data_IF_590323623934
#
_entry.id   IF_590323623934
#
_cell.length_a   1.000
_cell.length_b   1.000
_cell.length_c   1.000
_cell.angle_alpha   90.00
_cell.angle_beta   90.00
_cell.angle_gamma   90.00
#
_symmetry.space_group_name_H-M   'P 1'
#
loop_
_entity.id
_entity.type
_entity.pdbx_description
1 polymer ?
#
# COMPACT_ATOMS: atom_id res chain seq x y z
N UNK A 1 -9.08 -59.68 -30.66
CA UNK A 1 -7.89 -58.36 -30.78
C UNK A 1 -8.92 -57.84 -30.57
N UNK A 2 -9.14 -57.21 -28.84
CA UNK A 2 -9.77 -55.98 -28.79
C UNK A 2 -8.48 -54.79 -28.45
N UNK A 3 -8.88 -53.52 -29.32
CA UNK A 3 -8.30 -52.48 -29.25
C UNK A 3 -8.32 -51.66 -28.28
N UNK A 4 -8.13 -50.95 -26.97
CA UNK A 4 -8.30 -49.88 -26.37
C UNK A 4 -7.44 -49.07 -26.26
N UNK A 5 -8.44 -47.66 -26.84
CA UNK A 5 -7.69 -46.62 -27.34
C UNK A 5 -8.01 -45.41 -26.22
N UNK A 6 -6.79 -45.37 -25.57
CA UNK A 6 -6.44 -44.40 -24.31
C UNK A 6 -6.77 -42.86 -24.99
N UNK A 7 -7.44 -42.15 -24.22
CA UNK A 7 -7.95 -40.76 -24.81
C UNK A 7 -7.02 -40.22 -24.13
N UNK A 8 -6.36 -39.43 -24.42
CA UNK A 8 -5.35 -38.61 -23.76
C UNK A 8 -6.01 -37.09 -23.81
N UNK A 9 -6.76 -37.15 -22.24
CA UNK A 9 -7.10 -35.52 -22.31
C UNK A 9 -5.87 -34.19 -21.98
N UNK A 10 -5.90 -33.83 -22.67
CA UNK A 10 -4.42 -32.78 -22.23
C UNK A 10 -5.34 -31.65 -21.34
N UNK A 11 -5.56 -31.52 -20.88
CA UNK A 11 -5.96 -30.05 -19.92
C UNK A 11 -4.87 -29.16 -20.14
N UNK A 12 -5.11 -28.22 -20.74
CA UNK A 12 -4.74 -26.41 -21.06
C UNK A 12 -4.98 -26.26 -20.02
N UNK A 13 -4.29 -25.37 -18.77
CA UNK A 13 -3.89 -24.53 -18.00
C UNK A 13 -3.95 -23.05 -18.40
N UNK A 14 -4.76 -22.45 -18.46
CA UNK A 14 -4.91 -21.18 -18.53
C UNK A 14 -4.29 -20.57 -17.52
N UNK A 15 -2.74 -20.06 -17.33
CA UNK A 15 -2.24 -19.53 -16.34
C UNK A 15 -2.86 -18.25 -16.36
N UNK A 16 -3.61 -17.79 -15.45
CA UNK A 16 -3.90 -16.54 -15.37
C UNK A 16 -2.74 -15.73 -14.59
N UNK A 17 -2.08 -14.55 -15.62
CA UNK A 17 -1.19 -13.93 -14.91
C UNK A 17 -1.98 -13.26 -13.49
N UNK A 18 -1.28 -14.08 -11.99
CA UNK A 18 -1.80 -12.92 -11.33
C UNK A 18 -1.06 -11.51 -10.95
N UNK A 19 -1.66 -10.43 -11.59
CA UNK A 19 -1.04 -9.62 -11.38
C UNK A 19 -0.34 -9.53 -9.68
N UNK A 20 0.88 -9.39 -9.54
CA UNK A 20 1.04 -9.18 -8.10
C UNK A 20 1.35 -7.52 -7.41
N UNK A 21 1.01 -8.03 -6.41
CA UNK A 21 1.07 -6.23 -5.57
C UNK A 21 2.87 -6.20 -5.55
N UNK A 22 2.97 -4.67 -6.16
CA UNK A 22 4.45 -4.36 -6.33
C UNK A 22 4.78 -3.32 -5.41
N UNK A 23 5.56 -3.42 -4.92
CA UNK A 23 6.73 -2.38 -3.74
C UNK A 23 7.54 -1.54 -4.45
N UNK A 24 8.03 -0.53 -4.41
CA UNK A 24 9.29 0.39 -4.72
C UNK A 24 9.42 1.17 -3.24
N UNK A 25 11.05 0.62 -2.44
CA UNK A 25 11.20 1.28 -1.36
C UNK A 25 10.66 0.64 0.09
N UNK A 26 10.05 1.25 0.74
CA UNK A 26 9.92 0.16 1.85
C UNK A 26 8.33 0.18 2.24
N UNK A 27 8.00 -0.76 2.60
CA UNK A 27 6.39 -1.19 2.79
C UNK A 27 6.49 -2.63 3.66
N UNK A 28 5.19 -2.49 4.03
CA UNK A 28 4.48 -3.64 5.09
C UNK A 28 3.49 -4.12 5.63
N UNK A 29 3.40 -4.97 6.11
CA UNK A 29 1.68 -5.42 7.08
C UNK A 29 2.32 -5.25 8.37
N UNK A 30 1.13 -4.31 9.23
CA UNK A 30 1.69 -4.42 10.90
C UNK A 30 -0.05 -4.51 11.49
N UNK A 31 0.01 -4.99 12.24
CA UNK A 31 -0.94 -4.66 13.17
C UNK A 31 -1.02 -3.84 14.28
N UNK A 32 -1.91 -3.78 14.93
CA UNK A 32 -1.53 -1.75 15.63
C UNK A 32 -0.57 -1.61 16.56
N UNK A 33 0.35 -0.43 16.11
CA UNK A 33 1.66 -0.21 16.78
C UNK A 33 1.60 1.20 16.84
N UNK A 34 1.74 1.32 18.01
CA UNK A 34 2.01 3.05 18.59
C UNK A 34 0.85 4.07 18.59
N UNK A 35 0.71 4.93 17.67
CA UNK A 35 -0.38 6.11 17.01
C UNK A 35 -1.14 5.16 15.87
N UNK A 36 -0.72 4.53 15.30
CA UNK A 36 -1.81 3.79 14.43
C UNK A 36 -2.16 2.45 15.39
N UNK A 37 -4.09 2.53 15.74
CA UNK A 37 -4.74 1.50 16.14
C UNK A 37 -4.51 0.46 14.68
N UNK A 38 -5.87 -0.63 15.45
CA UNK A 38 -6.12 -1.26 14.52
C UNK A 38 -7.43 -0.67 13.44
N UNK A 39 -7.57 -0.64 12.08
CA UNK A 39 -8.40 -0.02 11.55
C UNK A 39 -9.72 -0.32 11.60
N UNK A 40 -10.88 0.73 11.12
CA UNK A 40 -12.17 0.64 11.48
C UNK A 40 -12.66 -0.55 10.73
N UNK A 41 -11.86 -0.95 9.82
CA UNK A 41 -12.95 -2.38 9.05
C UNK A 41 -12.72 -3.90 10.35
N UNK A 42 -12.27 -3.77 11.18
CA UNK A 42 -12.17 -4.70 11.60
C UNK A 42 -10.82 -5.95 11.95
N UNK A 43 -9.97 -5.45 10.41
CA UNK A 43 -9.28 -6.33 10.12
C UNK A 43 -7.86 -6.21 11.64
N UNK A 44 -7.41 -7.49 11.28
CA UNK A 44 -6.60 -7.19 12.58
C UNK A 44 -4.95 -7.06 12.07
N UNK A 45 -5.02 -6.48 10.69
CA UNK A 45 -3.48 -5.90 9.88
C UNK A 45 -3.94 -4.94 8.96
N UNK A 46 -3.09 -3.79 8.92
CA UNK A 46 -3.31 -2.91 8.27
C UNK A 46 -1.55 -2.59 7.01
N UNK A 47 -1.64 -2.50 5.84
CA UNK A 47 -0.69 -2.28 5.12
C UNK A 47 -0.40 -1.38 5.43
N UNK A 48 1.42 -0.79 5.48
CA UNK A 48 1.82 0.54 5.26
C UNK A 48 2.31 0.60 4.43
N UNK A 49 3.40 2.00 4.05
CA UNK A 49 4.98 2.65 3.31
C UNK A 49 5.07 3.50 4.17
N UNK A 50 6.51 3.54 4.08
CA UNK A 50 7.68 4.47 4.74
C UNK A 50 8.49 5.15 4.10
N UNK A 51 8.94 6.45 4.54
CA UNK A 51 10.20 7.00 3.82
C UNK A 51 11.31 6.11 4.59
N UNK A 52 11.54 5.86 5.78
CA UNK A 52 12.57 5.12 5.94
C UNK A 52 12.98 3.98 5.43
N UNK A 53 13.96 3.60 4.88
CA UNK A 53 14.00 2.71 4.02
C UNK A 53 13.83 2.92 2.77
N UNK A 54 13.43 4.32 2.31
CA UNK A 54 12.41 4.52 0.94
C UNK A 54 13.91 4.40 -0.13
N UNK A 55 13.30 4.63 -1.81
CA UNK A 55 14.21 4.44 -2.70
C UNK A 55 14.06 5.83 -2.98
N UNK A 56 15.59 5.98 -3.32
CA UNK A 56 15.90 7.04 -3.52
C UNK A 56 15.17 7.79 -5.26
N UNK A 57 14.61 9.55 -5.22
CA UNK A 57 13.65 9.62 -6.40
C UNK A 57 12.30 8.51 -6.28
N UNK A 58 12.26 7.78 -5.37
CA UNK A 58 11.41 6.69 -5.61
C UNK A 58 9.96 6.47 -6.50
N UNK A 59 10.24 6.52 -8.29
CA UNK A 59 8.62 7.16 -8.77
C UNK A 59 7.67 7.49 -8.49
N UNK A 60 7.74 9.03 -8.14
CA UNK A 60 6.64 9.97 -7.30
C UNK A 60 6.59 10.49 -8.54
N UNK A 61 4.93 10.59 -8.40
CA UNK A 61 4.38 11.18 -9.23
C UNK A 61 3.74 12.59 -9.17
N UNK A 62 4.62 13.18 -8.15
CA UNK A 62 4.73 14.60 -8.00
C UNK A 62 6.11 15.01 -7.31
N UNK A 63 6.79 16.20 -7.64
CA UNK A 63 7.70 16.61 -7.68
C UNK A 63 7.58 17.63 -7.22
N UNK A 64 7.52 17.92 -6.25
CA UNK A 64 7.12 19.56 -5.55
C UNK A 64 8.84 20.34 -5.05
N UNK A 65 8.70 21.45 -5.60
CA UNK A 65 10.24 22.42 -5.37
C UNK A 65 10.26 22.84 -3.91
N UNK A 66 11.79 21.85 -4.31
CA UNK A 66 12.46 21.78 -2.73
C UNK A 66 12.60 23.47 -1.85
N UNK A 67 13.47 23.64 -0.77
CA UNK A 67 13.64 24.72 -0.03
C UNK A 67 15.02 25.42 -0.59
N UNK A 68 14.53 27.06 -1.13
CA UNK A 68 15.70 27.77 -1.85
C UNK A 68 15.90 27.21 -3.64
N UNK A 69 15.31 26.15 -4.18
CA UNK A 69 15.08 25.80 -5.54
C UNK A 69 15.85 24.56 -5.40
N UNK A 70 16.49 23.62 -4.04
CA UNK A 70 16.87 22.59 -3.61
C UNK A 70 15.77 21.65 -4.44
N UNK A 71 16.07 20.36 -3.96
CA UNK A 71 15.34 19.43 -4.42
C UNK A 71 13.90 18.70 -3.79
N UNK A 72 13.09 18.78 -4.09
CA UNK A 72 12.01 18.47 -3.72
C UNK A 72 11.42 17.19 -3.28
N UNK A 73 11.55 16.47 -3.80
CA UNK A 73 11.52 14.79 -3.26
C UNK A 73 12.55 14.28 -3.31
N UNK A 74 12.74 13.45 -2.23
CA UNK A 74 14.75 12.85 -2.00
C UNK A 74 14.53 11.02 -2.04
N UNK A 75 13.82 10.46 -1.05
CA UNK A 75 13.51 9.23 -1.03
C UNK A 75 12.16 9.10 -0.62
N UNK A 76 11.56 7.99 -0.75
CA UNK A 76 10.03 7.30 -0.61
C UNK A 76 9.78 6.37 -1.07
N UNK A 77 8.13 5.83 -1.05
CA UNK A 77 8.03 4.67 -1.10
C UNK A 77 6.62 4.54 -1.98
N UNK A 78 6.51 3.73 -2.74
CA UNK A 78 5.32 3.39 -3.10
C UNK A 78 4.64 1.79 -3.26
N UNK A 79 3.55 1.30 -2.87
CA UNK A 79 2.89 0.22 -2.82
C UNK A 79 1.75 0.20 -3.91
N UNK A 80 1.90 -0.39 -5.12
CA UNK A 80 0.39 -1.16 -5.98
C UNK A 80 -0.27 -2.34 -5.57
N UNK A 81 -1.56 -2.03 -5.81
CA UNK A 81 -1.97 -3.16 -5.65
C UNK A 81 -2.23 -4.46 -6.93
N UNK A 82 -2.42 -5.20 -6.33
CA UNK A 82 -3.23 -6.48 -7.91
C UNK A 82 -3.47 -5.10 -8.66
N UNK A 83 -4.08 -5.96 -9.86
CA UNK A 83 -4.71 -5.21 -10.88
C UNK A 83 -6.14 -5.86 -10.65
N UNK A 84 -7.33 -4.98 -10.43
CA UNK A 84 -8.36 -5.40 -10.14
C UNK A 84 -9.92 -4.61 -11.44
N UNK A 85 -10.58 -5.53 -11.50
CA UNK A 85 -11.92 -4.33 -12.38
C UNK A 85 -13.01 -4.06 -11.96
N UNK A 86 -13.39 -2.75 -12.28
CA UNK A 86 -14.56 -2.11 -12.12
C UNK A 86 -15.15 -1.52 -12.93
N UNK A 87 -16.30 -1.61 -12.95
CA UNK A 87 -17.55 -0.62 -13.62
C UNK A 87 -17.60 1.02 -13.41
N UNK A 88 -18.21 2.01 -14.26
CA UNK A 88 -18.50 2.42 -14.07
C UNK A 88 -20.03 2.62 -13.01
N UNK A 89 -19.16 3.78 -11.95
CA UNK A 89 -20.03 3.93 -10.24
C UNK A 89 -20.36 2.94 -9.75
N UNK A 90 -19.14 1.82 -9.64
CA UNK A 90 -18.53 1.17 -8.68
C UNK A 90 -18.06 2.00 -7.34
N UNK A 91 -18.42 1.72 -6.30
CA UNK A 91 -17.68 2.68 -5.58
C UNK A 91 -16.43 1.94 -4.36
N UNK A 92 -15.07 2.66 -4.80
CA UNK A 92 -13.43 2.55 -4.73
C UNK A 92 -13.64 2.93 -3.30
N UNK A 93 -13.55 1.96 -2.04
CA UNK A 93 -13.48 2.51 -0.67
C UNK A 93 -12.21 2.28 -0.05
N UNK A 94 -11.42 2.84 0.68
CA UNK A 94 -10.43 2.15 1.86
C UNK A 94 -9.77 3.53 2.81
N UNK A 95 -9.77 2.40 3.92
CA UNK A 95 -8.81 4.19 5.10
C UNK A 95 -7.34 3.95 4.79
N UNK A 96 -7.42 5.03 5.17
CA UNK A 96 -5.52 5.78 5.85
C UNK A 96 -5.47 6.68 6.71
N UNK A 97 -4.15 6.41 7.30
CA UNK A 97 -3.46 6.97 8.26
C UNK A 97 -2.32 7.62 7.66
N UNK A 98 -2.31 9.10 7.69
CA UNK A 98 -0.43 9.60 7.67
C UNK A 98 0.18 9.83 9.08
N UNK A 99 1.24 9.61 9.04
CA UNK A 99 1.65 9.63 10.10
C UNK A 99 3.42 10.39 10.02
N UNK A 100 3.84 11.73 10.42
CA UNK A 100 5.25 11.95 10.09
C UNK A 100 5.53 12.36 11.49
N UNK A 101 6.67 12.83 11.72
CA UNK A 101 8.17 13.00 12.64
C UNK A 101 8.63 14.04 11.95
N UNK A 102 8.31 14.58 10.69
CA UNK A 102 8.38 15.77 10.22
C UNK A 102 7.67 16.83 10.28
N UNK A 103 8.19 18.09 10.53
CA UNK A 103 7.00 19.54 10.57
C UNK A 103 7.08 20.30 9.71
N UNK A 104 6.54 21.19 9.34
CA UNK A 104 5.71 22.08 8.71
C UNK A 104 6.95 22.80 7.82
N UNK A 105 8.15 22.74 8.25
CA UNK A 105 9.04 23.39 7.31
C UNK A 105 9.60 22.76 6.60
N UNK A 106 9.93 20.82 6.72
CA UNK A 106 10.12 19.95 5.60
C UNK A 106 8.99 19.32 5.90
N UNK A 107 7.82 19.61 5.54
CA UNK A 107 7.07 19.11 5.42
C UNK A 107 7.14 17.40 4.25
N UNK A 108 6.75 16.40 4.54
CA UNK A 108 7.11 15.36 3.93
C UNK A 108 5.37 15.49 3.43
N UNK A 109 4.98 14.17 1.96
CA UNK A 109 3.76 14.68 1.66
C UNK A 109 3.75 12.98 1.42
N UNK A 110 2.16 12.70 1.44
CA UNK A 110 1.97 11.26 0.96
C UNK A 110 0.35 11.31 0.45
N UNK A 111 0.38 10.04 -0.56
CA UNK A 111 -0.85 10.39 -1.59
C UNK A 111 -1.47 8.95 -1.83
N UNK A 112 -2.97 8.69 -2.99
CA UNK A 112 -2.98 8.08 -2.77
C UNK A 112 -3.83 7.86 -4.49
N UNK A 113 -3.84 7.50 -5.48
CA UNK A 113 -4.14 7.39 -6.52
C UNK A 113 -4.35 6.22 -7.75
N UNK A 114 -5.65 6.03 -8.25
CA UNK A 114 -6.63 5.03 -9.35
C UNK A 114 -5.44 5.76 -10.66
N UNK A 115 -4.81 4.14 -10.91
CA UNK A 115 -4.15 3.64 -12.08
C UNK A 115 -4.97 3.19 -12.94
N UNK A 116 -4.88 3.45 -14.19
CA UNK A 116 -5.29 2.44 -15.34
C UNK A 116 -4.31 0.95 -14.99
N UNK A 117 -4.79 0.15 -16.09
CA UNK A 117 -3.56 -1.14 -16.54
C UNK A 117 -2.07 -0.72 -16.78
N UNK A 118 -2.38 0.81 -17.61
CA UNK A 118 -0.89 0.93 -18.04
C UNK A 118 -0.35 1.40 -17.45
N UNK A 119 -0.82 2.03 -16.48
CA UNK A 119 -0.06 2.57 -15.05
C UNK A 119 0.09 4.22 -15.28
N UNK A 120 -1.23 4.99 -16.31
CA UNK A 120 -1.46 6.61 -16.14
C UNK A 120 -2.48 6.67 -14.88
N UNK A 121 -2.30 7.67 -14.31
CA UNK A 121 -2.77 8.66 -13.44
C UNK A 121 -4.47 8.36 -14.10
N UNK A 122 -5.39 7.87 -13.45
CA UNK A 122 -6.86 8.09 -13.64
C UNK A 122 -7.79 9.24 -12.81
N UNK A 123 -7.10 9.14 -11.23
CA UNK A 123 -7.58 9.99 -10.16
C UNK A 123 -7.04 9.89 -9.19
N UNK A 124 -6.50 11.16 -8.51
CA UNK A 124 -6.03 11.47 -7.20
C UNK A 124 -6.67 11.18 -6.36
N UNK A 125 -6.73 10.37 -5.46
CA UNK A 125 -7.84 10.08 -4.22
C UNK A 125 -7.39 10.73 -3.49
N UNK A 126 -6.33 11.02 -2.30
CA UNK A 126 -6.21 11.81 -1.55
C UNK A 126 -4.88 12.63 -1.48
N UNK A 127 -3.87 13.16 -0.82
CA UNK A 127 -3.07 13.86 -0.48
C UNK A 127 -3.08 14.34 0.48
N UNK A 128 -2.04 13.85 1.49
CA UNK A 128 -1.57 14.26 2.89
C UNK A 128 0.17 15.57 2.73
N UNK A 129 0.00 16.49 3.28
CA UNK A 129 1.52 16.79 4.01
C UNK A 129 1.48 17.69 4.96
N UNK A 130 2.33 17.93 5.52
CA UNK A 130 2.04 18.77 6.95
C UNK A 130 1.79 20.22 6.32
N UNK A 131 1.38 20.72 7.92
CA UNK A 131 0.98 22.69 7.79
C UNK A 131 0.77 23.08 9.41
N UNK A 132 1.36 24.06 9.43
CA UNK A 132 1.21 24.54 10.63
C UNK A 132 -0.08 24.61 11.63
N UNK A 133 -1.40 24.65 11.20
CA UNK A 133 -2.69 24.90 11.20
C UNK A 133 -3.40 23.80 10.09
N UNK A 134 -5.02 23.55 10.89
CA UNK A 134 -6.00 23.34 9.54
C UNK A 134 -6.07 22.06 8.95
N UNK A 135 -6.96 21.75 7.89
CA UNK A 135 -6.63 20.24 7.34
C UNK A 135 -5.48 20.19 6.74
N UNK A 136 -5.01 19.26 6.77
CA UNK A 136 -3.60 18.57 6.21
C UNK A 136 -4.13 17.79 4.89
N UNK A 137 -5.08 18.05 4.60
CA UNK A 137 -5.94 17.30 3.30
C UNK A 137 -6.61 18.30 2.43
N UNK A 138 -6.54 19.03 1.27
CA UNK A 138 -5.19 18.19 0.68
C UNK A 138 -4.01 18.74 0.75
N UNK A 139 -3.09 18.02 0.62
CA UNK A 139 -1.77 18.45 1.25
C UNK A 139 -1.11 19.85 0.38
N UNK A 140 -0.69 20.33 1.19
CA UNK A 140 -0.41 21.96 0.66
C UNK A 140 0.56 21.88 -0.41
N UNK A 141 0.25 22.65 -1.61
CA UNK A 141 0.92 22.74 -2.67
C UNK A 141 0.70 21.21 -3.50
N UNK A 142 -0.37 20.37 -3.29
CA UNK A 142 -0.40 19.40 -3.77
C UNK A 142 -1.99 19.48 -4.68
N UNK A 143 -2.12 19.03 -5.85
CA UNK A 143 -3.31 18.78 -6.34
C UNK A 143 -4.26 18.84 -5.52
N UNK A 144 -5.56 18.74 -6.12
CA UNK A 144 -6.85 18.51 -5.23
C UNK A 144 -7.46 17.14 -5.18
N UNK A 145 -7.80 16.59 -4.35
CA UNK A 145 -8.36 15.20 -4.37
C UNK A 145 -9.20 14.65 -5.09
N UNK A 146 -9.71 13.88 -5.88
CA UNK A 146 -11.27 13.27 -6.23
C UNK A 146 -11.86 12.61 -5.19
N UNK A 147 -11.52 12.00 -4.09
CA UNK A 147 -12.37 11.07 -3.12
C UNK A 147 -13.03 12.33 -2.39
N UNK A 148 -14.00 11.41 -1.76
CA UNK A 148 -14.72 12.19 -0.43
C UNK A 148 -14.10 11.53 1.03
N UNK A 149 -13.83 12.41 1.96
CA UNK A 149 -13.22 11.77 3.01
C UNK A 149 -14.44 11.93 3.86
N UNK A 150 -14.08 11.00 5.03
CA UNK A 150 -14.45 10.86 6.29
C UNK A 150 -13.66 10.70 7.58
N UNK A 151 -13.36 11.55 8.26
CA UNK A 151 -14.31 13.63 8.11
C UNK A 151 -13.28 14.11 6.72
N UNK A 152 -14.74 14.85 6.70
CA UNK A 152 -13.77 15.75 5.52
C UNK A 152 -12.65 16.78 6.24
N UNK A 153 -12.64 17.30 7.36
CA UNK A 153 -11.68 18.26 7.60
C UNK A 153 -10.35 17.48 8.49
N UNK A 154 -9.45 17.19 8.01
CA UNK A 154 -8.43 16.17 8.66
C UNK A 154 -7.18 16.88 9.43
N UNK A 155 -7.69 17.25 10.81
CA UNK A 155 -6.29 18.25 10.79
C UNK A 155 -5.23 16.94 11.89
N UNK A 156 -4.04 17.50 11.79
CA UNK A 156 -2.74 16.29 12.28
C UNK A 156 -3.24 16.85 13.94
N UNK A 157 -3.01 15.31 14.26
CA UNK A 157 -2.91 15.51 16.01
C UNK A 157 -1.78 15.33 16.14
N UNK A 158 -1.25 16.40 16.95
CA UNK A 158 -0.01 16.46 17.10
C UNK A 158 1.18 15.80 18.40
N UNK A 159 2.09 15.63 18.18
CA UNK A 159 3.18 15.44 18.73
C UNK A 159 4.11 14.61 18.18
N UNK A 160 5.14 13.64 18.99
CA UNK A 160 6.21 13.14 18.58
C UNK A 160 5.56 11.44 18.22
N UNK A 161 5.18 11.08 17.11
CA UNK A 161 3.98 9.83 16.73
C UNK A 161 5.48 8.46 17.23
N UNK A 162 4.53 7.37 17.63
CA UNK A 162 5.75 6.33 18.17
C UNK A 162 4.85 5.52 16.73
N UNK A 163 5.88 5.09 16.03
CA UNK A 163 5.13 3.98 15.08
C UNK A 163 6.61 3.22 14.45
N UNK A 164 6.29 2.10 14.68
CA UNK A 164 8.06 1.24 14.36
C UNK A 164 7.70 1.79 12.76
N UNK A 165 7.54 1.42 11.67
CA UNK A 165 7.91 1.95 10.28
C UNK A 165 8.60 3.41 9.92
N UNK A 166 8.64 4.44 10.99
CA UNK A 166 9.49 4.95 10.93
C UNK A 166 10.75 4.99 11.65
N UNK A 167 10.83 4.03 11.86
CA UNK A 167 12.32 3.26 12.19
C UNK A 167 13.36 4.44 13.43
N UNK A 168 14.36 4.50 13.26
CA UNK A 168 15.07 5.55 14.29
C UNK A 168 14.24 7.26 14.30
N UNK A 169 13.90 7.43 13.83
CA UNK A 169 12.73 8.94 13.70
C UNK A 169 11.49 8.45 14.19
N UNK A 170 10.99 7.21 14.86
CA UNK A 170 10.05 6.86 15.52
C UNK A 170 10.14 7.54 17.13
N UNK A 171 8.98 8.57 17.53
CA UNK A 171 8.71 9.07 18.86
C UNK A 171 9.50 10.25 18.87
N UNK A 172 9.81 10.65 17.71
CA UNK A 172 10.60 11.93 17.18
C UNK A 172 9.65 13.02 16.87
N UNK A 173 10.21 14.76 16.91
CA UNK A 173 9.32 15.47 16.03
C UNK A 173 10.31 16.66 15.95
N UNK A 174 10.36 17.21 14.49
CA UNK A 174 11.49 17.86 14.55
C UNK A 174 11.12 19.40 15.10
N UNK A 175 9.65 19.56 14.33
CA UNK A 175 9.41 20.89 14.55
C UNK A 175 7.39 20.79 14.54
N UNK A 176 6.91 21.71 15.11
CA UNK A 176 5.70 22.27 14.80
C UNK A 176 5.11 21.37 13.80
N UNK A 177 3.80 20.43 13.48
CA UNK A 177 3.23 19.97 12.56
C UNK A 177 3.49 18.26 12.52
N UNK A 178 4.28 17.86 13.63
CA UNK A 178 4.22 16.15 13.53
C UNK A 178 3.27 15.91 14.12
N UNK A 179 3.10 14.80 14.17
CA UNK A 179 1.63 13.63 14.30
C UNK A 179 1.28 12.17 13.27
N UNK A 180 0.13 12.80 13.68
CA UNK A 180 -0.38 11.39 12.54
C UNK A 180 -2.10 12.19 12.43
N UNK A 181 -2.73 11.55 11.74
CA UNK A 181 -4.36 12.13 11.08
C UNK A 181 -5.11 10.77 11.60
N UNK A 182 -5.07 9.81 12.41
CA UNK A 182 -5.63 8.85 12.47
C UNK A 182 -6.44 8.05 11.29
N UNK A 183 -7.04 7.37 11.64
CA UNK A 183 -8.02 6.97 10.11
C UNK A 183 -8.76 7.34 9.86
N UNK A 184 -8.84 7.98 8.58
CA UNK A 184 -9.87 8.27 7.24
C UNK A 184 -10.20 7.42 6.70
N UNK A 185 -11.26 7.49 6.03
CA UNK A 185 -12.12 6.51 4.75
C UNK A 185 -11.91 7.55 3.58
N UNK A 186 -11.90 7.56 2.67
CA UNK A 186 -12.08 7.93 1.29
C UNK A 186 -12.69 6.67 0.37
N UNK A 187 -13.78 7.61 -0.12
CA UNK A 187 -14.59 7.21 -1.19
C UNK A 187 -14.57 7.63 -2.34
N UNK A 188 -14.77 6.58 -3.50
CA UNK A 188 -14.16 7.14 -4.80
C UNK A 188 -14.95 6.58 -5.92
N UNK A 189 -16.35 6.96 -6.55
CA UNK A 189 -17.18 6.20 -7.33
C UNK A 189 -16.11 6.12 -8.88
N UNK A 190 -16.10 4.83 -9.50
CA UNK A 190 -15.49 4.71 -10.52
C UNK A 190 -16.00 5.61 -11.90
N UNK A 191 -15.75 6.65 -12.35
CA UNK A 191 -15.85 7.40 -13.83
C UNK A 191 -16.80 6.04 -14.81
N UNK A 192 -15.30 5.36 -15.62
CA UNK A 192 -15.44 4.65 -16.60
C UNK A 192 -15.21 2.86 -15.99
N UNK A 193 -15.91 2.07 -17.03
CA UNK A 193 -15.72 0.43 -16.77
C UNK A 193 -14.15 0.04 -17.04
N UNK A 194 -13.59 -0.74 -16.52
CA UNK A 194 -11.78 -0.80 -16.84
C UNK A 194 -11.26 -1.88 -15.84
N UNK A 195 -10.05 -2.16 -16.03
CA UNK A 195 -9.14 -2.69 -14.92
C UNK A 195 -8.01 -1.22 -14.44
N UNK A 196 -8.10 -1.42 -13.12
CA UNK A 196 -7.21 -0.62 -12.56
C UNK A 196 -6.39 -0.64 -11.04
N UNK A 197 -5.36 -0.46 -11.03
CA UNK A 197 -4.43 -0.45 -10.03
C UNK A 197 -4.47 0.68 -8.97
N UNK A 198 -4.63 0.68 -7.55
CA UNK A 198 -4.84 1.32 -6.41
C UNK A 198 -3.10 1.51 -6.31
N UNK A 199 -2.84 3.06 -5.72
CA UNK A 199 -1.31 2.70 -5.49
C UNK A 199 -1.28 3.45 -4.21
N UNK A 200 -0.48 3.59 -3.19
CA UNK A 200 -0.46 4.09 -2.39
C UNK A 200 1.60 4.65 -2.21
N UNK A 201 1.41 6.22 -1.49
CA UNK A 201 2.70 6.36 -1.60
C UNK A 201 2.98 7.56 -0.61
N UNK A 202 4.53 7.71 -0.62
CA UNK A 202 5.00 8.41 0.52
C UNK A 202 6.54 8.87 0.21
N UNK A 203 6.52 9.94 0.34
CA UNK A 203 7.91 11.08 0.38
C UNK A 203 8.69 11.90 1.40
N UNK A 204 9.98 11.52 1.55
CA UNK A 204 10.61 12.53 1.67
C UNK A 204 10.48 14.29 1.51
N UNK A 205 10.77 15.10 1.97
CA UNK A 205 11.00 16.51 0.76
C UNK A 205 12.12 17.48 1.51
N UNK A 206 12.74 17.85 0.32
CA UNK A 206 14.18 18.25 0.87
C UNK A 206 15.41 17.69 1.70
N UNK A 207 14.83 17.14 2.22
CA UNK A 207 15.84 16.00 2.75
C UNK A 207 15.60 14.35 3.27
N UNK A 208 16.36 13.95 4.37
CA UNK A 208 15.84 12.34 4.42
C UNK A 208 16.13 11.95 5.93
N UNK A 209 15.60 13.01 6.66
CA UNK A 209 15.39 12.79 8.30
C UNK A 209 14.30 13.17 8.65
N UNK A 210 13.87 12.71 9.92
CA UNK A 210 12.33 12.83 10.36
C UNK A 210 11.43 11.98 9.29
N UNK A 211 11.82 10.54 9.34
CA UNK A 211 10.73 10.36 8.45
C UNK A 211 9.11 10.14 8.33
N UNK A 212 8.35 9.74 7.76
CA UNK A 212 7.07 9.78 7.43
C UNK A 212 6.57 8.28 7.07
N UNK A 213 5.47 8.20 7.03
CA UNK A 213 4.79 6.94 6.36
C UNK A 213 2.83 7.06 6.61
N UNK A 214 2.41 6.26 5.84
CA UNK A 214 1.13 5.65 5.58
C UNK A 214 0.96 4.57 5.30
N UNK A 215 -0.56 4.07 6.67
CA UNK A 215 -0.99 2.93 6.34
C UNK A 215 -2.06 2.99 5.84
N UNK A 216 -2.88 1.58 5.31
CA UNK A 216 -3.84 2.05 4.82
C UNK A 216 -4.33 0.49 5.11
N UNK A 217 -5.84 0.39 4.79
CA UNK A 217 -6.73 -0.94 5.09
C UNK A 217 -8.23 -0.71 4.22
N UNK A 218 -8.76 -1.74 4.36
CA UNK A 218 -10.11 -2.10 4.07
C UNK A 218 -10.21 -1.55 2.32
N UNK A 219 -8.96 -1.72 1.61
CA UNK A 219 -9.35 -1.39 0.08
C UNK A 219 -10.47 -1.85 -0.83
N UNK A 220 -11.34 -1.74 -0.92
CA UNK A 220 -12.46 -2.78 -1.58
C UNK A 220 -12.94 -1.48 -2.79
N UNK A 221 -13.12 -2.55 -3.87
CA UNK A 221 -14.11 -2.13 -5.03
C UNK A 221 -15.73 -2.68 -4.93
N UNK A 222 -16.93 -1.93 -4.66
CA UNK A 222 -17.65 -2.21 -4.23
C UNK A 222 -18.15 -3.41 -3.62
N UNK A 223 -17.77 -3.02 -3.03
CA UNK A 223 -17.25 -3.86 -1.35
C UNK A 223 -16.42 -5.62 -1.61
N UNK A 224 -15.84 -5.48 -2.44
CA UNK A 224 -15.17 -7.08 -3.03
C UNK A 224 -13.66 -6.05 -2.67
N UNK A 225 -12.96 -7.07 -1.77
CA UNK A 225 -11.59 -6.66 -1.63
C UNK A 225 -10.43 -6.65 -2.92
N UNK A 226 -9.64 -5.74 -2.61
CA UNK A 226 -8.49 -5.02 -3.44
C UNK A 226 -7.64 -5.86 -2.57
N UNK A 227 -6.30 -6.64 -3.40
CA UNK A 227 -5.49 -6.69 -2.63
C UNK A 227 -4.44 -6.01 -2.86
N UNK A 228 -3.80 -5.46 -1.57
CA UNK A 228 -2.64 -4.88 -1.41
C UNK A 228 -1.75 -5.07 -0.07
N UNK A 229 -1.77 -6.50 -0.03
CA UNK A 229 -1.31 -7.22 0.80
C UNK A 229 0.16 -8.08 0.36
N UNK A 230 1.12 -7.43 0.62
CA UNK A 230 2.84 -7.89 0.62
C UNK A 230 3.00 -9.42 0.79
N UNK A 231 2.31 -10.24 -0.28
CA UNK A 231 2.56 -11.46 0.10
C UNK A 231 3.97 -11.71 -0.63
N UNK A 232 4.54 -12.67 0.91
CA UNK A 232 6.11 -13.27 0.57
C UNK A 232 5.40 -14.30 -0.44
N UNK A 233 5.63 -14.54 -1.45
CA UNK A 233 5.52 -15.44 -2.24
C UNK A 233 6.40 -16.86 -1.78
N UNK A 234 5.59 -17.67 -0.85
CA UNK A 234 5.82 -19.10 -0.13
C UNK A 234 6.98 -19.82 -1.22
N UNK A 235 7.94 -19.97 -1.34
CA UNK A 235 8.86 -20.86 -2.33
C UNK A 235 8.27 -21.86 -2.99
N UNK A 236 8.03 -22.04 -3.93
CA UNK A 236 7.41 -23.11 -4.66
C UNK A 236 8.21 -24.49 -4.19
N UNK A 237 9.37 -24.68 -3.85
CA UNK A 237 10.14 -25.14 -2.49
C UNK A 237 9.00 -25.76 -1.29
N UNK A 238 8.82 -25.14 -0.59
CA UNK A 238 7.69 -25.63 0.34
C UNK A 238 6.90 -26.47 -0.63
N UNK A 239 5.95 -26.23 -1.19
CA UNK A 239 5.24 -26.98 -1.67
C UNK A 239 5.84 -28.47 -2.58
N UNK A 240 6.68 -28.17 -2.78
CA UNK A 240 7.89 -29.34 -3.55
C UNK A 240 8.54 -30.19 -2.11
N UNK A 241 8.51 -29.71 -0.99
CA UNK A 241 9.31 -30.58 0.30
C UNK A 241 8.06 -31.04 0.55
N UNK A 242 6.58 -30.50 0.92
CA UNK A 242 5.67 -31.53 1.39
C UNK A 242 4.83 -32.45 0.74
N UNK A 243 4.76 -32.20 -0.97
CA UNK A 243 4.75 -33.77 -1.56
C UNK A 243 5.97 -34.58 -1.36
N UNK A 244 7.44 -34.21 -1.55
CA UNK A 244 8.49 -35.04 -1.68
C UNK A 244 8.22 -35.65 -0.41
N UNK A 245 8.20 -34.97 1.12
CA UNK A 245 7.37 -35.93 2.03
C UNK A 245 6.15 -36.99 2.10
N UNK A 246 5.60 -36.55 1.70
CA UNK A 246 4.32 -37.55 1.38
C UNK A 246 4.91 -38.84 0.53
N UNK A 247 5.29 -38.96 -0.16
CA UNK A 247 6.10 -39.71 -1.38
C UNK A 247 7.27 -40.90 -0.56
N UNK A 248 7.77 -39.87 0.42
CA UNK A 248 9.06 -41.12 0.99
C UNK A 248 8.01 -41.62 2.18
N UNK A 249 7.29 -41.23 2.74
CA UNK A 249 6.36 -42.00 3.88
C UNK A 249 5.51 -43.14 3.31
N UNK A 250 4.84 -43.28 1.82
CA UNK A 250 4.29 -43.76 1.10
C UNK A 250 5.83 -45.09 0.52
N UNK A 251 6.13 -44.58 0.24
CA UNK A 251 7.87 -45.95 0.08
C UNK A 251 8.19 -46.21 1.34
N UNK A 252 8.49 -46.05 1.91
CA UNK A 252 8.62 -46.67 3.69
C UNK A 252 7.70 -47.79 4.41
N UNK A 253 6.76 -47.12 4.41
CA UNK A 253 5.55 -48.67 4.23
C UNK A 253 5.09 -49.10 3.29
N UNK A 254 5.70 -49.32 2.01
CA UNK A 254 5.56 -50.04 1.09
C UNK A 254 6.81 -51.19 1.61
N UNK A 255 8.06 -50.95 1.93
CA UNK A 255 9.40 -51.71 2.25
C UNK A 255 8.88 -52.61 4.03
N UNK A 256 8.01 -52.08 4.24
CA UNK A 256 7.96 -52.72 6.02
C UNK A 256 6.49 -53.95 5.88
N UNK A 257 5.99 -54.01 4.67
CA UNK A 257 4.95 -55.33 4.50
C UNK A 257 5.20 -56.11 3.31
N UNK A 258 6.74 -56.30 2.75
CA UNK A 258 7.42 -57.42 2.28
C UNK A 258 8.13 -57.78 3.25
#
# INVERSE_FOLDING_TARGET
MKTVSALCLVAAFLSAEASAVTVVGNAGTLGANGVVTLPPTGDPSYGWVSTNGGAPGGGLPYILPGINGGIGNTNGSTLRSDLFAANAGDNLQFYFNYVTTDGAGFADYGWARLLDASNNEIALLFTARTKPSGSIIPGFGMPAPSATLTPAAVPIIGGAPTWAPLGISSGTCFTTGCGYTGWVQADYSIVSSGNYVLEYGVTNWSDTYYDSGLAFSGSTIAGAPINTETTVPVPAAAWLFGSGFTVLMGAVRRKSRA
#
